data_IF_284165000627
#
_entry.id   IF_284165000627
#
_cell.length_a   1.000
_cell.length_b   1.000
_cell.length_c   1.000
_cell.angle_alpha   90.00
_cell.angle_beta   90.00
_cell.angle_gamma   90.00
#
_symmetry.space_group_name_H-M   'P 1'
#
loop_
_entity.id
_entity.type
_entity.pdbx_description
1 polymer ?
#
# COMPACT_ATOMS: atom_id res chain seq x y z
N UNK A 1 4.68 4.92 -21.68
CA UNK A 1 5.41 4.41 -20.44
C UNK A 1 5.38 2.74 -20.54
N UNK A 2 5.96 1.84 -20.18
CA UNK A 2 5.56 0.92 -20.22
C UNK A 2 4.98 -0.18 -19.45
N UNK A 3 4.05 -0.50 -19.79
CA UNK A 3 2.83 -1.29 -18.98
C UNK A 3 3.43 -2.54 -18.23
N UNK A 4 3.09 -2.48 -17.00
CA UNK A 4 3.68 -3.77 -15.83
C UNK A 4 2.58 -3.91 -15.17
N UNK A 5 2.52 -5.03 -14.82
CA UNK A 5 1.76 -5.99 -13.70
C UNK A 5 2.05 -5.76 -11.86
N UNK A 6 1.10 -5.75 -11.49
CA UNK A 6 1.62 -6.20 -10.05
C UNK A 6 0.16 -7.13 -9.71
N UNK A 7 0.53 -7.69 -8.80
CA UNK A 7 -0.28 -9.22 -8.10
C UNK A 7 0.45 -8.88 -6.30
N UNK A 8 -1.15 -9.66 -5.89
CA UNK A 8 -1.06 -9.78 -4.23
C UNK A 8 -0.42 -10.61 -4.07
N UNK A 9 0.23 -10.83 -3.17
CA UNK A 9 0.69 -11.81 -2.81
C UNK A 9 0.92 -11.99 -0.71
N UNK A 10 0.18 -13.19 -0.56
CA UNK A 10 0.40 -12.81 1.12
C UNK A 10 1.68 -14.42 1.67
N UNK A 11 2.55 -14.92 1.03
CA UNK A 11 2.92 -16.04 1.24
C UNK A 11 3.91 -16.33 0.58
N UNK A 12 5.07 -17.48 0.98
CA UNK A 12 6.14 -17.62 -0.14
C UNK A 12 6.20 -18.73 -1.56
N UNK A 13 4.98 -19.41 -1.24
CA UNK A 13 5.15 -19.82 -2.42
C UNK A 13 4.48 -19.27 -3.99
N UNK A 14 3.29 -19.16 -3.52
CA UNK A 14 3.01 -17.96 -4.71
C UNK A 14 3.97 -16.71 -4.99
N UNK A 15 4.60 -15.87 -3.89
CA UNK A 15 5.58 -15.49 -4.17
C UNK A 15 6.92 -15.48 -5.20
N UNK A 16 7.21 -17.20 -5.03
CA UNK A 16 8.07 -17.36 -5.91
C UNK A 16 7.52 -17.61 -7.32
N UNK A 17 6.56 -18.26 -7.19
CA UNK A 17 5.77 -18.70 -8.92
C UNK A 17 5.77 -17.00 -9.58
N UNK A 18 5.25 -16.35 -9.12
CA UNK A 18 5.12 -15.01 -9.39
C UNK A 18 6.49 -14.08 -10.11
N UNK A 19 7.50 -14.28 -8.59
CA UNK A 19 8.99 -14.16 -9.49
C UNK A 19 9.40 -14.46 -10.63
N UNK A 20 9.01 -16.11 -10.56
CA UNK A 20 9.79 -16.67 -11.41
C UNK A 20 8.69 -16.38 -12.93
N UNK A 21 7.52 -16.39 -13.12
CA UNK A 21 6.64 -15.46 -13.93
C UNK A 21 7.30 -14.32 -14.31
N UNK A 22 7.98 -13.62 -13.71
CA UNK A 22 8.44 -12.39 -14.43
C UNK A 22 7.55 -11.01 -14.21
N UNK A 23 6.69 -11.09 -13.10
CA UNK A 23 5.55 -10.01 -12.16
C UNK A 23 6.78 -9.19 -11.32
N UNK A 24 6.85 -7.71 -11.81
CA UNK A 24 8.28 -6.88 -11.68
C UNK A 24 7.47 -6.71 -10.33
N UNK A 25 5.79 -6.04 -9.87
CA UNK A 25 5.55 -6.06 -8.49
C UNK A 25 4.84 -6.80 -7.83
N UNK A 26 5.20 -6.90 -6.27
CA UNK A 26 4.16 -8.18 -5.48
C UNK A 26 3.82 -7.13 -4.42
N UNK A 27 2.31 -6.75 -3.94
CA UNK A 27 2.06 -6.00 -2.91
C UNK A 27 1.76 -7.27 -2.10
N UNK A 28 2.11 -7.21 -0.89
CA UNK A 28 1.00 -7.58 0.55
C UNK A 28 0.54 -6.48 1.04
N UNK A 29 -0.85 -7.03 0.71
CA UNK A 29 -1.84 -5.89 1.67
C UNK A 29 -2.53 -6.26 2.46
N UNK A 30 -3.25 -4.69 3.24
CA UNK A 30 -3.99 -5.69 4.02
C UNK A 30 -5.06 -6.08 3.78
N UNK A 31 -5.63 -6.23 2.85
CA UNK A 31 -6.64 -7.07 2.10
C UNK A 31 -6.12 -8.09 2.59
N UNK A 32 -5.16 -8.71 3.36
CA UNK A 32 -4.73 -9.89 3.92
C UNK A 32 -6.06 -10.26 4.98
N UNK A 33 -6.66 -9.55 5.55
CA UNK A 33 -8.01 -9.34 6.21
C UNK A 33 -8.47 -10.15 5.62
N UNK A 34 -9.63 -9.60 4.63
CA UNK A 34 -10.38 -10.22 3.50
C UNK A 34 -10.03 -11.96 3.24
N UNK A 35 -8.68 -11.74 2.70
CA UNK A 35 -8.57 -12.71 1.86
C UNK A 35 -7.56 -14.17 2.67
N UNK A 36 -6.95 -13.51 3.57
CA UNK A 36 -6.23 -14.45 4.24
C UNK A 36 -6.59 -14.79 5.97
N UNK A 37 -7.05 -14.11 6.11
CA UNK A 37 -7.29 -14.29 7.94
C UNK A 37 -8.95 -14.60 7.91
N UNK A 38 -9.80 -13.92 7.08
CA UNK A 38 -11.51 -14.20 7.31
C UNK A 38 -12.12 -13.62 7.75
N UNK A 39 -11.24 -11.94 7.94
CA UNK A 39 -12.26 -10.79 8.65
C UNK A 39 -13.15 -10.03 7.20
N UNK A 40 -14.27 -9.31 7.63
CA UNK A 40 -15.41 -8.68 7.29
C UNK A 40 -14.65 -7.69 5.97
N UNK A 41 -13.52 -6.81 6.76
CA UNK A 41 -12.59 -5.79 6.02
C UNK A 41 -11.23 -5.81 6.53
N UNK A 42 -10.60 -5.12 5.96
CA UNK A 42 -9.17 -4.57 6.17
C UNK A 42 -8.83 -3.92 7.53
N UNK A 43 -10.23 -3.39 7.90
CA UNK A 43 -9.48 -2.50 9.34
C UNK A 43 -8.64 -3.22 10.69
N UNK A 44 -9.14 -4.32 11.07
CA UNK A 44 -8.63 -5.37 11.95
C UNK A 44 -7.15 -5.50 11.69
N UNK A 45 -6.70 -5.55 10.85
CA UNK A 45 -5.54 -5.93 10.50
C UNK A 45 -4.16 -5.07 10.99
N UNK A 46 -3.39 -6.11 11.57
CA UNK A 46 -2.53 -5.23 12.69
C UNK A 46 -0.99 -4.70 11.67
N UNK A 47 -0.27 -4.18 11.99
CA UNK A 47 1.13 -3.75 11.78
C UNK A 47 1.80 -5.47 12.17
N UNK A 48 1.58 -6.14 13.28
CA UNK A 48 2.23 -7.22 13.46
C UNK A 48 2.19 -8.48 13.31
N UNK A 49 0.50 -8.49 12.00
CA UNK A 49 0.17 -9.61 11.29
C UNK A 49 0.76 -9.47 9.77
N UNK A 50 0.90 -8.24 9.50
CA UNK A 50 1.63 -7.86 8.26
C UNK A 50 3.05 -8.10 7.88
N UNK A 51 3.83 -7.96 9.08
CA UNK A 51 4.73 -8.12 9.19
C UNK A 51 5.71 -9.65 8.88
N UNK A 52 5.48 -10.39 9.38
CA UNK A 52 5.65 -11.86 8.40
C UNK A 52 5.20 -12.56 7.80
N UNK A 53 3.92 -11.80 6.95
CA UNK A 53 3.54 -12.40 5.53
C UNK A 53 4.49 -11.43 4.88
N UNK A 54 5.03 -10.32 4.68
CA UNK A 54 5.89 -9.14 4.18
C UNK A 54 7.10 -10.32 4.15
N UNK A 55 7.15 -10.41 4.99
CA UNK A 55 9.05 -11.19 5.54
C UNK A 55 8.92 -12.48 4.52
N UNK A 56 7.67 -13.02 4.54
CA UNK A 56 8.01 -14.33 3.75
C UNK A 56 7.80 -13.89 2.31
N UNK A 57 7.67 -13.22 1.88
CA UNK A 57 6.97 -12.71 0.53
C UNK A 57 8.27 -12.38 0.25
N UNK A 58 8.86 -11.02 0.77
CA UNK A 58 10.81 -10.47 0.57
C UNK A 58 11.58 -11.80 0.02
N UNK A 59 11.69 -12.48 0.93
CA UNK A 59 12.57 -13.86 1.32
C UNK A 59 12.59 -14.29 -0.16
N UNK A 60 11.26 -14.46 -0.45
CA UNK A 60 11.25 -15.91 -1.92
C UNK A 60 11.44 -15.12 -2.85
N UNK A 61 11.00 -13.55 -3.61
CA UNK A 61 11.65 -13.39 -4.45
C UNK A 61 12.92 -12.73 -4.76
N UNK A 62 13.32 -12.56 -6.15
CA UNK A 62 14.82 -12.19 -6.44
C UNK A 62 14.69 -10.80 -7.68
N UNK A 63 14.04 -10.38 -7.93
CA UNK A 63 13.96 -9.34 -8.68
C UNK A 63 12.28 -8.82 -8.23
N UNK A 64 11.49 -8.94 -8.11
CA UNK A 64 10.25 -8.43 -7.67
C UNK A 64 10.14 -6.91 -6.77
N UNK A 65 9.64 -5.83 -6.72
CA UNK A 65 10.10 -5.15 -6.19
C UNK A 65 8.28 -5.41 -5.13
N UNK A 66 8.97 -5.47 -3.55
CA UNK A 66 8.08 -5.96 -2.20
C UNK A 66 7.46 -4.57 -2.03
N UNK A 67 6.08 -4.61 -2.25
CA UNK A 67 5.62 -3.14 -1.43
C UNK A 67 4.39 -3.97 -0.53
N UNK A 68 4.46 -3.05 0.76
CA UNK A 68 4.00 -3.34 2.14
C UNK A 68 2.94 -2.54 2.43
N UNK A 69 1.75 -2.96 2.60
CA UNK A 69 0.53 -2.07 3.07
C UNK A 69 1.11 -1.18 4.48
N UNK A 70 0.12 0.01 4.48
CA UNK A 70 0.54 0.55 6.04
C UNK A 70 -0.91 0.18 6.37
N UNK A 71 -1.33 -0.23 7.16
CA UNK A 71 -2.63 -1.29 7.62
C UNK A 71 -3.18 0.38 8.54
N UNK A 72 -4.48 0.35 8.62
CA UNK A 72 -5.38 1.05 9.18
C UNK A 72 -4.54 1.74 10.54
N UNK A 73 -4.28 2.38 11.40
CA UNK A 73 -4.44 3.27 12.55
C UNK A 73 -2.52 3.38 12.39
N UNK A 74 -2.19 2.89 11.44
CA UNK A 74 -0.40 2.92 11.64
C UNK A 74 0.09 4.16 10.84
N UNK A 75 -0.44 4.82 10.20
CA UNK A 75 0.33 6.45 10.23
C UNK A 75 -0.98 7.48 10.12
N UNK A 76 -2.59 7.30 10.28
CA UNK A 76 -2.96 8.53 10.78
C UNK A 76 -3.23 9.33 11.68
N UNK A 77 -2.15 8.68 12.70
CA UNK A 77 -1.92 9.93 13.67
C UNK A 77 -0.59 10.98 13.42
N UNK A 78 -0.24 10.40 12.37
CA UNK A 78 0.66 11.81 11.82
C UNK A 78 2.00 11.43 11.31
N UNK A 79 2.45 12.32 10.21
CA UNK A 79 3.99 11.73 9.73
C UNK A 79 5.06 11.16 10.21
N UNK A 80 5.45 11.34 11.39
CA UNK A 80 6.19 10.40 12.37
C UNK A 80 5.75 9.28 12.51
N UNK A 81 4.56 8.83 12.83
CA UNK A 81 3.76 7.51 13.17
C UNK A 81 3.87 6.85 11.71
N UNK A 82 3.53 7.60 10.24
CA UNK A 82 3.50 6.89 9.21
C UNK A 82 5.62 5.85 8.82
N UNK A 83 6.54 7.39 9.59
CA UNK A 83 7.85 7.10 9.43
C UNK A 83 8.18 5.67 10.20
N UNK A 84 7.97 5.58 11.11
CA UNK A 84 8.16 5.29 12.51
C UNK A 84 7.82 3.53 12.22
N UNK A 85 6.49 3.25 11.91
CA UNK A 85 5.75 2.03 11.05
C UNK A 85 6.76 1.64 9.46
N UNK A 86 7.03 2.58 8.71
CA UNK A 86 7.48 1.60 7.62
C UNK A 86 9.03 1.77 7.97
N UNK A 87 9.67 2.27 8.53
CA UNK A 87 11.15 1.55 9.49
C UNK A 87 10.99 0.09 9.50
N UNK A 88 9.91 -0.41 10.36
CA UNK A 88 9.70 -1.35 10.80
C UNK A 88 9.57 -2.80 9.48
N UNK A 89 8.42 -1.89 8.52
CA UNK A 89 8.88 -3.18 7.07
C UNK A 89 9.96 -3.44 6.33
N UNK A 90 10.31 -1.84 6.85
CA UNK A 90 11.84 -2.25 6.18
C UNK A 90 12.95 -3.22 7.11
N UNK A 91 13.17 -2.79 8.08
CA UNK A 91 13.83 -4.19 8.76
C UNK A 91 13.52 -5.00 9.27
N UNK A 92 12.06 -5.34 9.85
CA UNK A 92 11.60 -6.68 10.31
C UNK A 92 11.43 -7.33 9.17
N UNK A 93 11.16 -7.11 8.12
CA UNK A 93 10.60 -7.88 6.49
C UNK A 93 11.17 -7.98 5.40
N UNK A 94 11.86 -6.60 5.20
CA UNK A 94 12.67 -6.50 3.58
C UNK A 94 12.09 -5.78 2.81
N UNK A 95 10.92 -5.18 3.28
CA UNK A 95 9.62 -4.43 2.04
C UNK A 95 11.07 -3.46 1.93
N UNK A 96 10.77 -3.18 0.01
CA UNK A 96 11.14 -2.30 -0.92
C UNK A 96 10.74 -1.03 -0.72
N UNK A 97 8.76 -1.37 -0.95
CA UNK A 97 8.78 -0.17 -0.88
C UNK A 97 7.32 0.09 0.00
N UNK A 98 6.38 1.16 0.26
CA UNK A 98 5.15 1.23 1.36
C UNK A 98 4.38 1.58 0.63
N UNK A 99 2.76 1.53 0.71
CA UNK A 99 1.73 1.94 0.12
C UNK A 99 0.85 2.18 1.46
N UNK A 100 -0.08 3.39 1.36
CA UNK A 100 -0.91 4.14 1.92
C UNK A 100 -2.05 5.06 1.28
N UNK A 101 -2.94 5.12 1.65
CA UNK A 101 -4.30 5.32 1.35
C UNK A 101 -4.68 6.74 1.49
N UNK A 102 -5.65 7.63 0.14
CA UNK A 102 -5.79 8.76 0.23
C UNK A 102 -4.94 9.92 -0.10
N UNK A 103 -5.32 11.11 -0.33
CA UNK A 103 -4.46 12.43 -0.02
C UNK A 103 -5.12 13.49 0.24
N UNK A 104 -5.25 13.42 1.86
CA UNK A 104 -5.43 14.38 2.67
C UNK A 104 -4.14 14.99 2.86
N UNK A 105 -4.22 16.57 3.10
CA UNK A 105 -3.40 17.49 3.71
C UNK A 105 -2.12 16.33 4.89
N UNK A 106 -2.91 15.82 5.50
CA UNK A 106 -2.02 14.81 6.61
C UNK A 106 -1.27 13.67 5.84
N UNK A 107 -2.30 13.46 4.84
CA UNK A 107 -1.49 12.02 3.90
C UNK A 107 -0.05 12.65 3.22
N UNK A 108 -0.11 13.63 2.54
CA UNK A 108 0.29 13.90 1.68
C UNK A 108 2.01 14.47 2.37
N UNK A 109 1.54 14.74 3.67
CA UNK A 109 2.91 15.39 4.47
C UNK A 109 3.50 14.12 4.68
N UNK A 110 2.40 12.50 5.39
CA UNK A 110 3.41 11.65 5.37
C UNK A 110 4.15 11.47 4.34
N UNK A 111 3.62 11.07 3.29
CA UNK A 111 4.02 10.69 1.90
C UNK A 111 5.87 11.68 1.56
N UNK A 112 5.33 12.53 1.70
CA UNK A 112 6.75 13.70 1.87
C UNK A 112 7.77 13.53 2.57
N UNK A 113 7.02 12.69 3.86
CA UNK A 113 7.91 12.49 5.17
C UNK A 113 8.51 11.14 5.07
N UNK A 114 8.12 10.43 4.19
CA UNK A 114 8.76 8.91 4.05
C UNK A 114 9.48 9.39 3.15
N UNK A 115 9.19 9.74 1.45
CA UNK A 115 9.98 10.25 0.36
C UNK A 115 11.33 10.88 1.10
N UNK A 116 11.32 11.60 1.88
CA UNK A 116 12.39 12.82 2.34
C UNK A 116 13.32 11.83 2.90
N UNK A 117 12.66 10.97 3.72
CA UNK A 117 14.09 9.87 4.38
C UNK A 117 14.18 8.80 3.89
N UNK A 118 14.64 8.69 2.15
CA UNK A 118 14.56 7.86 1.40
C UNK A 118 13.43 6.11 1.05
N UNK A 119 12.64 6.26 1.76
CA UNK A 119 11.29 5.45 2.14
C UNK A 119 10.57 5.48 0.31
N UNK A 120 10.80 4.44 -0.54
CA UNK A 120 9.49 4.54 -1.49
C UNK A 120 7.95 4.84 -1.41
N UNK A 121 7.21 5.09 -1.99
CA UNK A 121 6.02 5.12 -1.79
C UNK A 121 5.01 5.32 -2.40
N UNK A 122 4.62 4.46 -2.70
CA UNK A 122 3.27 3.98 -3.62
C UNK A 122 1.87 4.71 -2.75
N UNK A 123 1.23 5.45 -3.89
CA UNK A 123 -0.38 6.12 -3.53
C UNK A 123 -1.97 5.23 -3.69
N UNK A 124 -2.32 5.21 -2.89
CA UNK A 124 -4.03 4.89 -3.38
C UNK A 124 -5.22 5.32 -3.52
N UNK A 125 -5.90 5.20 -4.40
CA UNK A 125 -7.09 6.09 -4.68
C UNK A 125 -7.88 5.40 -5.27
N UNK A 126 -9.07 6.27 -5.16
CA UNK A 126 -10.50 5.74 -5.40
C UNK A 126 -11.08 4.98 -4.63
N UNK A 127 -11.50 3.83 -4.62
CA UNK A 127 -11.98 2.96 -3.45
C UNK A 127 -11.11 3.26 -2.40
N UNK A 128 -11.22 3.43 -1.28
CA UNK A 128 -9.80 2.95 -0.59
C UNK A 128 -10.58 2.33 0.83
N UNK A 129 -10.51 1.12 0.93
CA UNK A 129 -10.73 0.02 1.43
C UNK A 129 -10.75 0.47 3.28
N UNK A 130 -9.96 1.51 3.86
CA UNK A 130 -9.46 1.63 4.92
C UNK A 130 -10.39 2.70 5.10
N UNK A 131 -10.95 3.31 4.30
CA UNK A 131 -12.12 4.56 4.42
C UNK A 131 -13.70 4.00 4.46
N UNK A 132 -14.02 2.89 4.20
CA UNK A 132 -15.07 1.78 4.11
C UNK A 132 -15.98 2.39 5.09
N UNK A 133 -15.87 2.66 6.38
CA UNK A 133 -17.34 3.10 6.95
C UNK A 133 -17.40 4.77 6.66
N UNK A 134 -16.45 5.41 6.04
CA UNK A 134 -16.95 6.76 5.36
C UNK A 134 -16.94 6.69 4.24
N UNK A 135 -17.11 5.69 3.29
CA UNK A 135 -17.44 5.85 2.33
C UNK A 135 -19.18 5.18 1.99
N UNK A 136 -19.15 4.19 3.20
CA UNK A 136 -20.71 3.94 3.25
C UNK A 136 -20.50 2.54 2.79
N UNK A 137 -19.49 1.54 2.71
CA UNK A 137 -19.68 0.26 1.64
C UNK A 137 -18.26 0.35 0.94
N UNK A 138 -18.34 -0.31 -0.45
CA UNK A 138 -18.00 -0.57 -1.32
C UNK A 138 -17.95 0.09 -2.52
N UNK A 139 -17.84 1.08 -2.64
CA UNK A 139 -18.51 1.74 -4.03
C UNK A 139 -17.61 2.86 -4.73
N UNK A 140 -17.92 2.84 -6.17
CA UNK A 140 -17.38 3.54 -7.39
C UNK A 140 -16.82 4.87 -6.89
N UNK A 141 -15.83 4.98 -6.94
CA UNK A 141 -15.36 6.64 -6.95
C UNK A 141 -14.96 7.31 -8.15
N UNK A 142 -14.98 8.48 -7.74
CA UNK A 142 -14.43 9.69 -9.61
C UNK A 142 -15.86 9.61 -10.63
N UNK A 143 -16.96 9.02 -10.22
CA UNK A 143 -17.83 9.40 -11.28
C UNK A 143 -18.61 10.86 -10.75
N UNK A 144 -18.83 10.91 -10.15
CA UNK A 144 -19.40 12.75 -9.23
C UNK A 144 -18.56 13.80 -9.88
N UNK A 145 -16.86 13.11 -9.08
CA UNK A 145 -16.14 14.29 -9.47
C UNK A 145 -14.93 13.66 -9.73
N UNK A 146 -14.68 13.65 -11.00
CA UNK A 146 -13.36 13.04 -11.56
C UNK A 146 -12.38 14.14 -11.66
N UNK A 147 -12.53 15.62 -10.98
CA UNK A 147 -11.24 16.65 -10.97
C UNK A 147 -10.48 16.36 -9.81
N UNK A 148 -11.53 16.23 -8.88
CA UNK A 148 -10.95 15.84 -7.48
C UNK A 148 -9.97 14.74 -7.52
N UNK A 149 -10.56 13.84 -8.12
CA UNK A 149 -9.55 12.40 -8.53
C UNK A 149 -8.19 12.94 -8.58
N UNK A 150 -8.61 13.16 -10.35
CA UNK A 150 -7.46 14.18 -10.73
C UNK A 150 -5.94 14.54 -9.84
N UNK A 151 -7.20 15.64 -9.22
CA UNK A 151 -6.20 16.67 -8.17
C UNK A 151 -5.38 15.94 -7.10
N UNK A 152 -5.95 14.96 -6.40
CA UNK A 152 -5.57 13.80 -5.83
C UNK A 152 -4.23 13.44 -5.92
N UNK A 153 -4.44 13.27 -7.53
CA UNK A 153 -3.39 12.08 -7.87
C UNK A 153 -2.22 13.10 -8.15
N UNK A 154 -2.24 14.36 -8.64
CA UNK A 154 -1.18 15.08 -8.87
C UNK A 154 -0.45 15.74 -7.72
N UNK A 155 -1.16 15.81 -6.76
CA UNK A 155 -1.11 16.00 -5.34
C UNK A 155 -0.38 14.82 -4.95
N UNK A 156 -0.37 13.48 -4.94
CA UNK A 156 0.14 12.62 -4.64
C UNK A 156 2.09 12.45 -5.72
N UNK A 157 1.54 12.96 -6.85
CA UNK A 157 2.62 12.71 -7.72
C UNK A 157 3.56 13.79 -6.75
N UNK A 158 3.49 15.13 -6.99
CA UNK A 158 4.13 15.91 -6.65
C UNK A 158 4.15 15.94 -4.89
N UNK A 159 4.05 15.05 -3.94
CA UNK A 159 4.38 14.48 -3.39
C UNK A 159 5.68 13.85 -3.30
N UNK A 160 5.90 12.73 -4.29
CA UNK A 160 7.09 12.10 -4.61
C UNK A 160 6.18 10.65 -4.42
N UNK A 161 5.20 10.07 -4.29
CA UNK A 161 5.15 8.73 -5.19
C UNK A 161 5.57 8.75 -6.10
N UNK A 162 6.11 6.88 -6.17
CA UNK A 162 6.54 6.45 -7.42
C UNK A 162 5.29 5.79 -8.25
N UNK A 163 4.46 5.61 -7.73
CA UNK A 163 3.22 4.86 -8.80
C UNK A 163 1.81 5.07 -7.54
N UNK A 164 0.96 5.00 -8.17
CA UNK A 164 -0.36 5.57 -7.81
C UNK A 164 -1.23 4.19 -8.02
N UNK A 165 -2.71 3.32 -6.95
CA UNK A 165 -3.35 2.44 -7.25
C UNK A 165 -4.71 3.29 -7.62
N UNK A 166 -5.21 2.85 -8.37
CA UNK A 166 -6.42 3.49 -8.31
C UNK A 166 -7.40 2.28 -8.57
N UNK A 167 -8.44 2.16 -7.90
CA UNK A 167 -9.79 1.27 -7.45
C UNK A 167 -10.71 1.53 -7.51
N UNK A 168 -11.46 1.08 -8.13
CA UNK A 168 -12.95 1.23 -8.54
C UNK A 168 -13.43 2.82 -8.59
#
# INVERSE_FOLDING_TARGET
GQKWAMLTSYEMMTAEIFDEAGIPVLLVGDSAGNNFFGEANTIPVTVEELLPLVRAVSRSVKQALVVADLPFGSYEAGAEQALATSIRFFKESGAHAVKLEGATDATLESVRRLVGSGIPVMGHLGLTPQSVHQLGGFKVQGRENPEALIAAAKALESAGVFAIVLEM
#
